data_IF_363458918458
#
_entry.id   IF_363458918458
#
_cell.length_a   1.000
_cell.length_b   1.000
_cell.length_c   1.000
_cell.angle_alpha   90.00
_cell.angle_beta   90.00
_cell.angle_gamma   90.00
#
_symmetry.space_group_name_H-M   'P 1'
#
loop_
_entity.id
_entity.type
_entity.pdbx_description
1 polymer ?
#
# COMPACT_ATOMS: atom_id res chain seq x y z
N UNK A 1 6.44 10.98 -19.15
CA UNK A 1 5.56 9.80 -18.33
C UNK A 1 4.26 10.62 -17.89
N UNK A 2 2.71 9.78 -18.38
CA UNK A 2 1.52 10.28 -17.87
C UNK A 2 2.03 10.30 -16.69
N UNK A 3 1.48 11.71 -15.64
CA UNK A 3 0.96 11.69 -14.87
C UNK A 3 -0.02 11.07 -14.22
N UNK A 4 0.28 9.72 -14.11
CA UNK A 4 -0.56 9.00 -13.27
C UNK A 4 -0.77 9.41 -11.83
N UNK A 5 -1.86 10.00 -11.38
CA UNK A 5 -1.69 10.70 -9.97
C UNK A 5 -2.62 8.88 -9.76
N UNK A 6 -2.39 8.85 -8.09
CA UNK A 6 -2.43 7.28 -7.67
C UNK A 6 -3.75 8.06 -6.24
N UNK A 7 -4.69 7.46 -6.24
CA UNK A 7 -5.62 7.97 -4.97
C UNK A 7 -5.79 6.14 -4.07
N UNK A 8 -6.07 6.75 -2.67
CA UNK A 8 -6.40 6.17 -1.60
C UNK A 8 -7.86 6.28 -1.18
N UNK A 9 -8.17 4.90 -1.84
CA UNK A 9 -9.82 4.60 -1.62
C UNK A 9 -10.69 3.83 -0.73
N UNK A 10 -11.71 3.72 0.08
CA UNK A 10 -12.36 2.81 0.90
C UNK A 10 -13.21 2.20 -0.04
N UNK A 11 -13.25 1.20 0.24
CA UNK A 11 -14.25 0.16 -0.95
C UNK A 11 -15.69 0.04 -0.05
N UNK A 12 -16.73 -0.28 -0.30
CA UNK A 12 -17.88 -0.71 0.13
C UNK A 12 -18.10 -1.60 1.55
N UNK A 13 -17.05 -2.63 1.05
CA UNK A 13 -16.35 -3.78 1.98
C UNK A 13 -15.79 -3.28 3.19
N UNK A 14 -15.21 -2.20 3.20
CA UNK A 14 -13.95 -1.53 4.27
C UNK A 14 -12.73 -1.69 3.52
N UNK A 15 -12.16 -2.51 2.76
CA UNK A 15 -11.11 -2.63 2.25
C UNK A 15 -9.89 -1.05 1.61
N UNK A 16 -8.95 -0.86 2.31
CA UNK A 16 -8.55 0.36 1.67
C UNK A 16 -7.30 -0.07 0.41
N UNK A 17 -7.99 0.19 -1.04
CA UNK A 17 -6.88 0.36 -1.76
C UNK A 17 -6.01 1.27 -2.60
N UNK A 18 -4.90 1.10 -3.06
CA UNK A 18 -4.18 2.33 -4.02
C UNK A 18 -4.39 1.78 -5.31
N UNK A 19 -5.20 3.22 -6.20
CA UNK A 19 -4.78 2.59 -7.39
C UNK A 19 -4.54 3.94 -8.01
N UNK A 20 -4.68 3.62 -9.80
CA UNK A 20 -4.55 5.18 -10.75
C UNK A 20 -5.68 5.80 -10.19
N UNK A 21 -5.73 7.09 -10.49
CA UNK A 21 -6.87 8.31 -10.45
C UNK A 21 -7.23 7.98 -12.11
N UNK A 22 -8.23 8.20 -12.46
CA UNK A 22 -8.80 8.14 -13.53
C UNK A 22 -10.17 7.81 -13.94
N UNK A 23 -11.10 8.06 -14.85
CA UNK A 23 -12.49 7.80 -15.10
C UNK A 23 -12.63 6.69 -15.23
N UNK A 24 -11.82 5.73 -16.17
CA UNK A 24 -12.23 4.54 -16.78
C UNK A 24 -12.16 3.69 -15.57
N UNK A 25 -13.17 2.63 -15.41
CA UNK A 25 -12.95 1.20 -14.55
C UNK A 25 -11.85 0.62 -15.19
N UNK A 26 -11.48 0.05 -16.23
CA UNK A 26 -10.19 -0.56 -16.36
C UNK A 26 -8.93 0.15 -16.15
N UNK A 27 -8.56 1.37 -15.91
CA UNK A 27 -7.70 1.77 -15.51
C UNK A 27 -7.52 2.24 -13.63
N UNK A 28 -9.09 2.02 -13.09
CA UNK A 28 -8.92 1.84 -11.95
C UNK A 28 -8.64 0.61 -10.62
N UNK A 29 -8.30 -0.36 -11.47
CA UNK A 29 -7.36 -1.64 -10.73
C UNK A 29 -6.88 -1.56 -9.79
N UNK A 30 -7.35 -2.01 -8.50
CA UNK A 30 -6.20 -1.73 -7.34
C UNK A 30 -4.51 -2.23 -7.76
N UNK A 31 -3.67 -1.50 -7.04
CA UNK A 31 -2.37 -1.80 -7.24
C UNK A 31 -2.07 -2.88 -5.75
N UNK A 32 -2.42 -1.85 -4.95
CA UNK A 32 -2.11 -2.29 -3.29
C UNK A 32 -3.75 -2.95 -3.01
N UNK A 33 -4.27 -3.57 -1.99
CA UNK A 33 -4.86 -3.69 -0.99
C UNK A 33 -4.82 -3.84 0.42
N UNK A 34 -5.06 -3.03 1.30
CA UNK A 34 -4.82 -3.01 2.67
C UNK A 34 -6.14 -3.34 3.72
N UNK A 35 -6.41 -4.65 4.55
CA UNK A 35 -7.25 -5.24 5.05
C UNK A 35 -6.86 -4.85 6.76
N UNK A 36 -7.45 -4.01 6.79
CA UNK A 36 -7.60 -3.90 8.92
C UNK A 36 -8.82 -5.30 9.22
N UNK A 37 -8.35 -5.29 10.54
CA UNK A 37 -9.47 -6.02 11.16
C UNK A 37 -10.56 -5.03 11.79
N UNK A 38 -11.70 -5.82 11.87
CA UNK A 38 -12.89 -4.91 12.60
C UNK A 38 -12.19 -4.86 13.45
N UNK A 39 -11.71 -5.40 14.68
CA UNK A 39 -11.00 -5.39 15.82
C UNK A 39 -9.97 -4.11 15.80
N UNK A 40 -9.09 -3.69 14.63
CA UNK A 40 -8.51 -2.82 14.61
C UNK A 40 -9.19 -1.36 14.02
N UNK A 41 -10.26 -1.77 13.60
CA UNK A 41 -11.06 -0.71 13.28
C UNK A 41 -11.96 -0.21 13.92
N UNK A 42 -12.25 -0.84 14.66
CA UNK A 42 -13.22 -0.68 16.04
C UNK A 42 -12.14 0.24 17.06
N UNK A 43 -10.76 -0.32 17.39
CA UNK A 43 -9.88 0.38 18.43
C UNK A 43 -9.37 1.92 17.75
N UNK A 44 -9.18 1.74 16.51
CA UNK A 44 -8.98 3.11 16.20
C UNK A 44 -9.77 4.33 15.39
N UNK A 45 -11.67 3.46 15.34
CA UNK A 45 -12.67 4.27 14.87
C UNK A 45 -11.87 5.33 13.58
N UNK A 46 -12.80 6.07 13.20
CA UNK A 46 -11.89 7.08 11.76
C UNK A 46 -10.70 7.45 11.21
N UNK A 47 -9.97 7.09 12.40
CA UNK A 47 -8.26 7.27 12.78
C UNK A 47 -7.86 6.20 11.55
N UNK A 48 -8.40 4.93 11.49
CA UNK A 48 -8.34 3.44 10.46
C UNK A 48 -7.95 4.42 9.19
N UNK A 49 -8.34 5.27 8.63
CA UNK A 49 -8.13 5.36 7.38
C UNK A 49 -7.34 6.55 6.91
N UNK A 50 -6.78 6.69 8.18
CA UNK A 50 -5.35 8.00 8.48
C UNK A 50 -4.25 6.93 8.56
N UNK A 51 -4.37 6.00 9.34
CA UNK A 51 -2.94 4.82 9.45
C UNK A 51 -2.92 4.51 7.70
N UNK A 52 -3.93 4.09 6.95
CA UNK A 52 -4.11 3.18 5.87
C UNK A 52 -3.21 4.62 5.13
N UNK A 53 -3.54 5.81 4.59
CA UNK A 53 -2.97 7.07 4.60
C UNK A 53 -1.44 7.03 4.72
N UNK A 54 -1.14 7.44 6.13
CA UNK A 54 0.41 7.26 6.62
C UNK A 54 0.90 5.99 5.61
N UNK A 55 0.47 4.85 5.95
CA UNK A 55 1.04 3.57 5.62
C UNK A 55 1.16 3.40 3.61
N UNK A 56 0.53 3.91 3.13
CA UNK A 56 0.81 4.42 1.74
C UNK A 56 1.74 5.34 1.36
N UNK A 57 1.69 6.51 2.18
CA UNK A 57 2.85 7.56 1.72
C UNK A 57 4.42 7.02 2.20
N UNK A 58 3.98 6.49 3.65
CA UNK A 58 5.50 6.25 4.15
C UNK A 58 6.18 5.24 2.96
N UNK A 59 5.15 4.18 2.52
CA UNK A 59 5.94 2.92 1.66
C UNK A 59 6.31 3.59 0.33
N UNK A 60 5.58 4.73 -0.57
CA UNK A 60 6.13 5.23 -1.54
C UNK A 60 7.23 6.18 -1.53
N UNK A 61 7.37 6.89 -0.11
CA UNK A 61 8.63 7.62 0.19
C UNK A 61 9.53 6.69 -0.08
N UNK A 62 9.73 5.88 0.75
CA UNK A 62 10.83 5.19 1.23
C UNK A 62 10.85 4.67 0.35
N UNK A 63 10.21 3.80 -1.17
CA UNK A 63 10.63 3.34 -1.89
C UNK A 63 11.50 4.14 -3.11
N UNK A 64 11.16 5.29 -3.04
CA UNK A 64 11.89 6.47 -3.87
C UNK A 64 13.12 6.89 -3.40
N UNK A 65 13.12 7.00 -2.11
CA UNK A 65 14.62 6.91 -0.87
C UNK A 65 15.75 6.40 -1.76
N UNK A 66 16.86 7.56 -1.04
CA UNK A 66 18.25 6.95 -1.71
C UNK A 66 18.57 6.25 -0.88
N UNK A 67 17.86 5.58 0.56
CA UNK A 67 18.36 4.38 1.28
C UNK A 67 17.48 3.07 0.65
N UNK A 68 16.49 3.15 -0.15
CA UNK A 68 16.12 1.76 -1.05
C UNK A 68 17.33 1.74 -1.84
N UNK A 69 17.75 2.43 -2.58
CA UNK A 69 18.80 1.57 -3.43
C UNK A 69 20.26 0.91 -2.90
N UNK A 70 20.52 1.67 -1.73
CA UNK A 70 21.28 0.73 -0.82
C UNK A 70 21.36 -0.49 -0.26
N UNK A 71 20.06 -0.61 -0.18
CA UNK A 71 19.27 -2.03 0.68
C UNK A 71 19.34 -3.08 -0.54
N UNK A 72 20.59 -3.51 -1.56
CA UNK A 72 20.75 -4.28 -2.70
C UNK A 72 21.43 -5.39 -2.69
N UNK A 73 21.05 -5.64 -0.60
CA UNK A 73 21.45 -7.50 -0.46
C UNK A 73 20.50 -7.91 -0.25
N UNK A 74 19.32 -7.70 -1.04
CA UNK A 74 18.46 -9.36 -0.63
C UNK A 74 18.44 -10.13 -2.12
N UNK A 75 19.24 -11.04 -1.85
CA UNK A 75 19.93 -12.24 -2.79
C UNK A 75 18.54 -12.33 -2.63
N UNK A 76 17.86 -12.86 -4.02
CA UNK A 76 16.92 -13.15 -4.48
C UNK A 76 16.85 -14.21 -4.65
N UNK A 77 17.93 -15.13 -4.11
CA UNK A 77 18.04 -16.72 -4.87
C UNK A 77 17.82 -17.88 -3.62
N UNK A 78 16.69 -17.65 -3.01
CA UNK A 78 16.15 -18.60 -1.94
C UNK A 78 14.70 -18.57 -1.52
N UNK A 79 14.30 -17.85 -1.81
CA UNK A 79 13.11 -16.71 -1.21
C UNK A 79 11.70 -17.37 -1.18
N UNK A 80 11.39 -18.23 -2.78
CA UNK A 80 10.21 -18.68 -3.34
C UNK A 80 9.04 -19.14 -2.19
N UNK A 81 9.16 -19.50 -1.12
CA UNK A 81 8.37 -20.26 -0.48
C UNK A 81 8.40 -19.29 1.22
N UNK A 82 9.14 -18.31 1.85
CA UNK A 82 8.57 -17.99 3.00
C UNK A 82 8.57 -16.37 3.22
N UNK A 83 7.27 -16.22 4.26
CA UNK A 83 6.50 -15.20 4.09
C UNK A 83 8.01 -14.56 4.61
N UNK A 84 7.84 -12.89 4.16
CA UNK A 84 8.81 -12.08 4.67
C UNK A 84 8.09 -11.43 5.47
N UNK A 85 8.83 -11.63 6.94
CA UNK A 85 8.83 -11.23 8.56
C UNK A 85 9.78 -9.92 8.67
N UNK A 86 9.09 -9.17 8.40
CA UNK A 86 10.21 -7.80 9.41
C UNK A 86 9.52 -8.09 11.26
N UNK A 87 10.74 -7.76 11.73
CA UNK A 87 10.81 -7.90 13.35
C UNK A 87 11.37 -6.34 14.18
#
# INVERSE_FOLDING_TARGET
>A
MKDTYLEIVELDNGDIVLRPAGEEEEEQKPLATLKISDDTKEFLKDRYFELAKCMFHAGIDYVYSEDFESSDGFDAHDEEFMPRILH
#
